data_IF_467750496416
#
_entry.id   IF_467750496416
#
_cell.length_a   1.000
_cell.length_b   1.000
_cell.length_c   1.000
_cell.angle_alpha   90.00
_cell.angle_beta   90.00
_cell.angle_gamma   90.00
#
_symmetry.space_group_name_H-M   'P 1'
#
loop_
_entity.id
_entity.type
_entity.pdbx_description
1 polymer ?
#
# COMPACT_ATOMS: atom_id res chain seq x y z
N UNK A 1 4.95 38.03 35.21
CA UNK A 1 6.00 36.88 35.15
C UNK A 1 6.33 36.07 36.08
N UNK A 2 5.69 34.93 34.95
CA UNK A 2 5.73 33.45 35.86
C UNK A 2 6.29 32.49 35.18
N UNK A 3 7.77 32.64 34.95
CA UNK A 3 7.76 31.65 34.34
C UNK A 3 7.94 30.17 35.37
N UNK A 4 6.77 29.47 34.86
CA UNK A 4 6.17 28.09 35.67
C UNK A 4 7.20 26.90 35.15
N UNK A 5 8.86 26.45 35.49
CA UNK A 5 9.30 25.54 35.09
C UNK A 5 8.85 24.16 34.66
N UNK A 6 8.77 24.27 33.23
CA UNK A 6 8.60 22.73 31.93
C UNK A 6 9.92 22.12 32.83
N UNK A 7 9.45 21.25 32.90
CA UNK A 7 10.24 20.06 32.98
C UNK A 7 10.43 19.86 31.23
N UNK A 8 11.89 20.24 30.91
CA UNK A 8 12.25 19.86 29.58
C UNK A 8 11.62 18.24 29.23
N UNK A 9 10.94 17.91 28.81
CA UNK A 9 10.85 16.31 28.16
C UNK A 9 11.71 15.97 26.99
N UNK A 10 12.48 15.45 27.61
CA UNK A 10 13.32 14.96 26.67
C UNK A 10 12.90 15.08 25.54
N UNK A 11 13.71 15.13 24.24
CA UNK A 11 13.24 14.56 23.22
C UNK A 11 13.85 12.93 22.99
N UNK A 12 12.46 12.11 23.17
CA UNK A 12 13.01 10.47 23.03
C UNK A 12 12.07 9.70 21.87
N UNK A 13 12.85 8.96 21.54
CA UNK A 13 12.76 8.38 20.02
C UNK A 13 10.95 7.56 19.71
N UNK A 14 10.44 7.25 21.72
CA UNK A 14 9.14 7.04 21.84
C UNK A 14 8.09 8.45 21.45
N UNK A 15 8.60 9.58 21.79
CA UNK A 15 8.16 10.87 21.86
C UNK A 15 7.90 11.02 19.83
N UNK A 16 9.41 10.80 19.20
CA UNK A 16 9.11 11.46 18.14
C UNK A 16 8.65 10.22 17.30
N UNK A 17 8.25 8.86 17.47
CA UNK A 17 7.21 7.73 17.20
C UNK A 17 6.27 8.67 16.98
N UNK A 18 5.62 9.20 18.17
CA UNK A 18 4.44 10.27 18.35
C UNK A 18 4.21 11.10 17.39
N UNK A 19 5.00 11.85 17.33
CA UNK A 19 5.07 13.07 16.32
C UNK A 19 4.86 12.66 14.62
N UNK A 20 5.55 11.74 14.43
CA UNK A 20 5.14 10.84 12.95
C UNK A 20 4.18 10.41 12.83
N UNK A 21 3.07 9.88 13.96
CA UNK A 21 1.62 9.32 13.69
C UNK A 21 0.85 10.41 13.95
N UNK A 22 0.86 11.97 14.41
CA UNK A 22 0.64 13.08 14.31
C UNK A 22 0.92 13.32 12.61
N UNK A 23 1.82 13.54 11.76
CA UNK A 23 1.99 13.65 11.14
C UNK A 23 1.40 13.15 9.99
N UNK A 24 1.14 11.91 10.09
CA UNK A 24 0.11 11.04 9.09
C UNK A 24 -1.00 11.17 9.05
N UNK A 25 -1.78 12.00 9.98
CA UNK A 25 -3.17 11.96 10.80
C UNK A 25 -3.56 13.65 10.14
N UNK A 26 -2.48 14.25 10.55
CA UNK A 26 -1.86 15.70 10.52
C UNK A 26 -2.36 15.88 9.05
N UNK A 27 -1.80 15.00 7.87
CA UNK A 27 -1.85 14.96 6.12
C UNK A 27 -3.05 14.47 5.89
N UNK A 28 -3.42 13.36 6.29
CA UNK A 28 -4.67 13.21 6.18
C UNK A 28 -6.23 14.11 6.33
N UNK A 29 -5.96 14.77 7.21
CA UNK A 29 -6.66 15.44 7.55
C UNK A 29 -7.86 16.97 6.20
N UNK A 30 -6.80 16.59 5.58
CA UNK A 30 -7.05 18.08 3.94
C UNK A 30 -7.77 16.81 3.26
N UNK A 31 -7.96 15.72 3.20
CA UNK A 31 -8.73 14.84 1.97
C UNK A 31 -9.92 14.24 3.02
N UNK A 32 -9.28 13.35 3.95
CA UNK A 32 -9.83 12.61 4.53
C UNK A 32 -10.37 11.27 3.81
N UNK A 33 -9.82 10.92 2.89
CA UNK A 33 -10.26 10.04 1.90
C UNK A 33 -10.35 8.89 2.57
N UNK A 34 -11.17 7.93 2.00
CA UNK A 34 -11.23 6.41 2.49
C UNK A 34 -11.57 5.10 1.54
N UNK A 35 -10.56 4.84 0.85
CA UNK A 35 -10.14 4.05 -0.46
C UNK A 35 -10.92 2.39 0.38
N UNK A 36 -12.00 1.65 -0.66
CA UNK A 36 -12.44 0.63 0.67
C UNK A 36 -12.57 -0.26 -1.33
N UNK A 37 -11.39 -1.09 -0.92
CA UNK A 37 -11.70 -2.15 -2.38
C UNK A 37 -12.12 -3.12 -1.96
N UNK A 38 -13.20 -3.54 -3.09
CA UNK A 38 -14.22 -4.62 -3.16
C UNK A 38 -13.21 -5.66 -2.71
N UNK A 39 -14.02 -6.60 -1.98
CA UNK A 39 -13.64 -7.63 -1.12
C UNK A 39 -12.72 -9.02 -2.23
N UNK A 40 -13.37 -9.38 -3.33
CA UNK A 40 -12.64 -9.70 -4.16
C UNK A 40 -11.17 -9.41 -4.43
N UNK A 41 -11.36 -8.48 -4.98
CA UNK A 41 -9.84 -7.63 -5.64
C UNK A 41 -9.11 -7.45 -4.82
N UNK A 42 -9.04 -7.21 -3.54
CA UNK A 42 -8.54 -7.06 -2.14
C UNK A 42 -7.84 -8.36 -1.69
N UNK A 43 -8.25 -9.26 -1.62
CA UNK A 43 -8.05 -10.66 -1.45
C UNK A 43 -6.91 -11.07 -2.59
N UNK A 44 -7.10 -10.87 -4.35
CA UNK A 44 -6.24 -11.12 -5.25
C UNK A 44 -5.33 -10.34 -5.15
N UNK A 45 -5.35 -8.71 -5.23
CA UNK A 45 -4.27 -8.22 -4.67
C UNK A 45 -2.94 -8.24 -3.44
N UNK A 46 -3.87 -8.74 -2.53
CA UNK A 46 -2.87 -9.21 -0.92
C UNK A 46 -2.28 -10.81 -1.56
N UNK A 47 -2.86 -11.29 -2.48
CA UNK A 47 -1.65 -12.52 -2.91
C UNK A 47 -0.81 -12.25 -3.98
N UNK A 48 -0.96 -11.52 -4.75
CA UNK A 48 -0.34 -10.49 -5.83
C UNK A 48 1.15 -10.36 -5.41
N UNK A 49 2.30 -11.12 -5.21
CA UNK A 49 3.58 -10.78 -5.04
C UNK A 49 4.14 -9.50 -5.38
N UNK A 50 4.15 -8.61 -4.74
CA UNK A 50 5.64 -7.47 -5.42
C UNK A 50 5.93 -7.54 -6.38
N UNK A 51 6.52 -6.76 -7.71
CA UNK A 51 7.57 -6.63 -8.43
C UNK A 51 8.73 -6.63 -8.58
N UNK A 52 9.92 -7.59 -8.99
CA UNK A 52 10.94 -6.99 -9.02
C UNK A 52 11.62 -5.82 -10.46
N UNK A 53 10.48 -5.54 -10.90
CA UNK A 53 10.71 -4.76 -12.26
C UNK A 53 9.94 -3.13 -11.65
N UNK A 54 9.02 -2.90 -11.09
CA UNK A 54 8.49 -1.99 -10.25
C UNK A 54 9.69 -0.65 -9.66
N UNK A 55 9.34 0.58 -10.25
CA UNK A 55 10.25 1.34 -9.16
C UNK A 55 9.73 1.78 -8.04
N UNK A 56 9.99 1.69 -6.98
CA UNK A 56 10.23 2.26 -6.07
C UNK A 56 9.25 3.66 -5.94
N UNK A 57 9.50 4.54 -7.22
CA UNK A 57 9.26 5.43 -7.49
C UNK A 57 7.22 5.71 -8.03
N UNK A 58 6.98 4.77 -8.19
CA UNK A 58 5.50 4.11 -8.55
C UNK A 58 4.44 5.08 -6.86
N UNK A 59 5.20 4.86 -6.26
CA UNK A 59 4.32 5.45 -5.13
C UNK A 59 4.44 6.65 -4.59
N UNK A 60 5.12 7.48 -5.96
CA UNK A 60 4.78 8.93 -5.61
C UNK A 60 3.47 9.41 -6.32
N UNK A 61 2.61 8.88 -7.05
CA UNK A 61 1.61 8.68 -7.45
C UNK A 61 0.39 8.71 -7.07
N UNK A 62 0.48 9.06 -5.29
CA UNK A 62 -0.49 8.37 -4.65
C UNK A 62 -1.77 10.00 -5.13
N UNK A 63 -3.18 9.78 -5.19
CA UNK A 63 -3.88 10.65 -5.45
C UNK A 63 -4.28 11.45 -4.84
N UNK A 64 -4.44 11.31 -3.50
CA UNK A 64 -4.23 12.64 -2.19
C UNK A 64 -2.77 12.42 -1.10
N UNK A 65 -2.37 13.54 -0.72
CA UNK A 65 -0.99 13.31 -0.16
C UNK A 65 -0.97 12.50 0.87
N UNK A 66 -2.72 11.83 1.38
CA UNK A 66 -2.49 10.49 2.17
C UNK A 66 -3.96 10.38 2.45
N UNK A 67 -4.04 8.97 2.26
CA UNK A 67 -5.25 8.29 2.11
C UNK A 67 -5.12 7.12 3.21
N UNK A 68 -6.39 6.62 3.98
CA UNK A 68 -6.78 5.38 3.97
C UNK A 68 -7.36 4.56 3.57
N UNK A 69 -6.77 3.30 3.82
CA UNK A 69 -6.99 1.94 2.68
C UNK A 69 -7.83 1.14 4.36
N UNK A 70 -9.23 0.58 3.57
CA UNK A 70 -9.93 0.05 4.57
C UNK A 70 -9.47 -1.91 3.77
N UNK A 71 -9.16 -2.57 5.22
CA UNK A 71 -9.03 -3.79 4.55
C UNK A 71 -9.75 -4.83 5.33
N UNK A 72 -11.04 -5.12 4.86
CA UNK A 72 -12.08 -5.54 6.02
C UNK A 72 -11.89 -6.97 5.95
N UNK A 73 -11.67 -8.05 7.12
CA UNK A 73 -11.18 -9.32 6.79
C UNK A 73 -10.00 -9.08 7.17
N UNK A 74 -9.04 -9.01 6.62
CA UNK A 74 -7.64 -9.01 6.75
C UNK A 74 -6.71 -9.07 8.31
N UNK A 75 -6.21 -9.62 8.33
CA UNK A 75 -5.22 -10.31 9.45
C UNK A 75 -3.84 -10.22 9.54
N UNK A 76 -3.31 -9.43 10.26
CA UNK A 76 -1.44 -9.33 10.01
C UNK A 76 -1.07 -9.56 11.75
N UNK A 77 -0.47 -10.78 11.58
CA UNK A 77 0.09 -11.14 12.91
C UNK A 77 -0.90 -11.88 13.97
N UNK A 78 -2.38 -12.49 13.31
CA UNK A 78 -2.90 -13.03 14.33
C UNK A 78 -4.19 -12.00 14.93
N UNK A 79 -3.37 -10.52 14.44
CA UNK A 79 -4.71 -9.41 14.91
C UNK A 79 -5.44 -8.95 13.78
N UNK A 80 -6.61 -8.35 13.23
CA UNK A 80 -7.52 -7.87 12.56
C UNK A 80 -6.96 -6.34 12.20
N UNK A 81 -6.70 -5.99 11.08
CA UNK A 81 -6.39 -5.23 10.46
C UNK A 81 -7.73 -4.26 9.80
N UNK A 82 -7.98 -3.51 10.39
CA UNK A 82 -8.98 -2.55 9.74
C UNK A 82 -8.95 -1.98 8.72
N UNK A 83 -8.16 -1.10 8.52
CA UNK A 83 -7.18 -0.77 7.47
C UNK A 83 -5.77 0.19 7.57
N UNK A 84 -5.41 1.14 6.67
CA UNK A 84 -4.15 1.44 6.99
C UNK A 84 -3.80 3.01 6.61
N UNK A 85 -3.39 3.87 6.63
CA UNK A 85 -2.62 5.64 6.49
C UNK A 85 -2.10 5.13 5.44
N UNK A 86 -1.85 5.72 4.30
CA UNK A 86 -0.63 5.79 3.65
C UNK A 86 -0.25 7.39 3.22
N UNK A 87 1.22 7.68 3.51
CA UNK A 87 1.76 8.93 3.00
C UNK A 87 3.12 8.26 2.36
N UNK A 88 3.86 9.35 1.68
CA UNK A 88 4.87 9.84 1.84
C UNK A 88 5.41 11.21 2.04
N UNK A 89 6.35 10.81 3.56
CA UNK A 89 6.88 11.71 3.62
C UNK A 89 8.52 11.97 2.79
N UNK A 90 8.24 13.28 3.35
CA UNK A 90 10.41 13.66 2.66
C UNK A 90 11.07 14.49 3.96
N UNK A 91 11.85 14.05 4.27
CA UNK A 91 13.00 14.87 5.42
C UNK A 91 13.29 15.74 4.32
N UNK A 92 13.59 17.06 5.46
CA UNK A 92 13.57 18.42 4.78
C UNK A 92 15.40 18.35 5.30
N UNK A 93 16.31 17.48 5.98
CA UNK A 93 17.03 17.57 5.66
C UNK A 93 17.90 16.98 4.59
N UNK A 94 17.88 15.54 4.45
CA UNK A 94 18.61 15.03 3.39
C UNK A 94 17.56 15.07 1.84
N UNK A 95 16.73 14.99 1.90
CA UNK A 95 15.61 14.90 0.89
C UNK A 95 15.24 13.33 0.66
N UNK A 96 15.45 12.84 1.24
CA UNK A 96 14.76 11.38 1.41
C UNK A 96 13.82 11.27 1.35
N UNK A 97 13.11 10.43 0.24
CA UNK A 97 11.51 10.04 0.39
C UNK A 97 11.56 8.70 1.02
N UNK A 98 10.05 8.55 2.53
CA UNK A 98 9.83 7.79 2.82
C UNK A 98 8.67 7.25 2.67
N UNK A 99 7.95 6.24 2.93
CA UNK A 99 6.49 5.51 2.43
C UNK A 99 6.28 5.28 4.12
N UNK A 100 5.32 6.03 4.72
CA UNK A 100 4.84 5.91 5.99
C UNK A 100 3.26 4.59 6.03
N UNK A 101 3.33 4.06 6.16
CA UNK A 101 2.29 3.27 6.67
C UNK A 101 1.66 3.16 8.23
N UNK A 102 0.68 4.23 8.44
CA UNK A 102 0.12 3.82 9.66
C UNK A 102 -1.10 2.63 10.42
N UNK A 103 -0.90 1.94 10.73
CA UNK A 103 -1.47 0.70 10.35
C UNK A 103 -2.98 0.47 11.55
N UNK A 104 -3.95 0.60 11.28
CA UNK A 104 -5.47 0.63 11.66
C UNK A 104 -5.61 -0.95 12.71
N UNK A 105 -4.91 -1.05 13.29
CA UNK A 105 -4.54 -2.74 14.11
C UNK A 105 -6.18 -2.77 15.26
N UNK A 106 -6.95 -4.06 15.48
CA UNK A 106 -7.56 -3.67 16.78
C UNK A 106 -7.06 -3.19 17.81
N UNK A 107 -5.79 -3.74 18.44
CA UNK A 107 -5.65 -3.16 19.79
C UNK A 107 -4.61 -1.39 19.38
N UNK A 108 -4.18 -1.50 18.75
CA UNK A 108 -3.16 -0.11 18.56
C UNK A 108 -2.84 0.44 17.19
N UNK A 109 -2.05 2.28 16.65
CA UNK A 109 -2.09 2.38 15.88
C UNK A 109 -0.55 2.13 15.61
N UNK A 110 -0.05 1.05 14.92
CA UNK A 110 1.04 0.70 14.52
C UNK A 110 2.02 1.60 13.37
N UNK A 111 3.29 2.47 13.19
CA UNK A 111 3.56 3.07 12.17
C UNK A 111 5.01 1.88 11.62
N UNK A 112 4.89 1.59 10.39
CA UNK A 112 5.64 1.27 9.66
C UNK A 112 6.22 2.25 8.97
N UNK A 113 7.29 2.14 8.45
CA UNK A 113 8.26 3.18 7.49
C UNK A 113 9.33 2.54 6.55
N UNK A 114 9.30 2.91 5.45
CA UNK A 114 9.88 2.40 4.47
C UNK A 114 10.71 3.31 3.72
N UNK A 115 12.22 3.50 3.78
CA UNK A 115 12.88 4.34 2.58
C UNK A 115 12.95 4.11 1.25
N UNK A 116 12.36 5.01 0.38
CA UNK A 116 11.88 5.26 -0.69
C UNK A 116 13.40 5.50 -1.77
N UNK A 117 14.69 4.23 -1.56
CA UNK A 117 15.69 4.57 -1.87
C UNK A 117 15.75 3.92 -4.23
N UNK A 118 16.74 4.54 -4.70
CA UNK A 118 16.71 3.80 -6.15
C UNK A 118 16.29 2.52 -6.08
N UNK A 119 15.66 2.10 -6.81
CA UNK A 119 15.54 0.71 -7.34
C UNK A 119 14.04 0.30 -7.15
N UNK A 120 13.40 -1.36 -6.85
CA UNK A 120 12.55 -1.89 -7.09
C UNK A 120 12.01 -1.93 -5.89
N UNK A 121 10.26 -1.87 -5.38
CA UNK A 121 9.64 -2.19 -4.97
C UNK A 121 9.93 -3.39 -4.04
N UNK A 122 10.55 -4.59 -4.76
CA UNK A 122 10.96 -5.64 -4.07
C UNK A 122 12.30 -5.25 -2.98
N UNK A 123 12.90 -4.11 -3.28
CA UNK A 123 14.18 -4.16 -2.52
C UNK A 123 13.77 -3.26 -1.02
N UNK A 124 12.39 -2.77 -1.03
CA UNK A 124 11.64 -2.35 0.27
C UNK A 124 11.52 -3.85 1.22
N UNK A 125 11.05 -4.66 0.27
CA UNK A 125 11.31 -6.32 1.48
C UNK A 125 12.39 -6.79 1.73
N UNK A 126 13.46 -6.67 1.12
CA UNK A 126 14.67 -7.15 1.24
C UNK A 126 15.32 -6.00 2.12
N UNK A 127 15.14 -4.79 2.59
CA UNK A 127 15.71 -3.69 3.22
C UNK A 127 15.01 -4.37 4.77
N UNK A 128 13.67 -4.46 4.93
CA UNK A 128 12.86 -4.32 5.99
C UNK A 128 13.46 -5.32 6.73
N UNK A 129 14.17 -6.89 5.72
CA UNK A 129 14.59 -8.21 5.91
C UNK A 129 16.35 -7.58 6.74
N UNK A 130 16.84 -7.08 6.15
CA UNK A 130 18.14 -6.74 6.73
C UNK A 130 18.42 -5.57 7.97
N UNK A 131 17.64 -4.84 7.50
CA UNK A 131 17.30 -3.48 8.90
C UNK A 131 16.80 -4.21 9.75
N UNK A 132 15.82 -5.02 9.82
CA UNK A 132 14.99 -5.98 11.37
C UNK A 132 16.07 -6.20 12.18
N UNK A 133 17.66 -6.79 11.64
CA UNK A 133 18.83 -7.74 12.20
C UNK A 133 19.42 -6.57 12.57
N UNK A 134 19.83 -5.29 12.01
CA UNK A 134 20.75 -4.36 12.57
C UNK A 134 20.32 -3.88 13.65
N UNK A 135 18.46 -3.42 13.59
CA UNK A 135 18.45 -2.10 14.69
C UNK A 135 18.44 -3.07 15.92
N UNK A 136 18.67 -4.06 15.86
CA UNK A 136 18.09 -4.60 17.84
C UNK A 136 19.77 -4.25 18.00
N UNK A 137 20.68 -3.22 17.46
CA UNK A 137 21.99 -3.40 18.28
C UNK A 137 23.02 -4.41 18.76
N UNK A 138 22.52 -5.04 17.83
CA UNK A 138 23.43 -6.37 18.12
C UNK A 138 24.88 -6.43 16.96
N UNK A 139 25.80 -7.00 17.85
CA UNK A 139 27.02 -7.16 16.86
C UNK A 139 27.05 -8.07 15.72
N UNK A 140 27.96 -7.96 14.72
CA UNK A 140 27.70 -8.89 13.36
C UNK A 140 27.41 -9.98 13.59
N UNK A 141 28.24 -10.83 14.15
CA UNK A 141 28.75 -12.22 14.89
C UNK A 141 27.49 -12.19 15.52
N UNK A 142 26.80 -11.98 16.05
CA UNK A 142 25.14 -11.76 17.03
C UNK A 142 24.18 -11.74 16.16
N UNK A 143 24.54 -10.89 14.90
CA UNK A 143 23.53 -10.82 13.91
C UNK A 143 23.33 -12.48 13.05
N UNK A 144 24.62 -12.33 12.88
CA UNK A 144 24.86 -14.05 12.01
C UNK A 144 24.66 -15.22 12.25
N UNK A 145 24.03 -15.26 13.41
CA UNK A 145 23.88 -16.56 15.09
C UNK A 145 22.28 -15.79 15.00
N UNK A 146 21.76 -14.88 14.79
CA UNK A 146 20.22 -15.02 14.80
C UNK A 146 19.47 -14.74 13.63
N UNK A 147 20.81 -14.74 12.44
CA UNK A 147 20.66 -15.43 10.93
C UNK A 147 19.68 -17.03 10.63
N UNK A 148 20.83 -17.65 11.68
CA UNK A 148 20.23 -19.04 11.75
C UNK A 148 19.54 -20.02 12.62
N UNK A 149 18.63 -18.47 13.49
CA UNK A 149 17.34 -18.85 14.12
C UNK A 149 16.31 -18.92 13.28
N UNK A 150 15.57 -20.24 13.48
CA UNK A 150 14.30 -20.81 12.80
C UNK A 150 13.01 -19.79 13.07
N UNK A 151 12.98 -19.28 14.32
CA UNK A 151 12.13 -18.37 14.71
C UNK A 151 12.02 -17.09 14.20
N UNK A 152 13.60 -16.42 14.41
CA UNK A 152 13.29 -14.67 13.78
C UNK A 152 13.48 -14.78 12.30
N UNK A 153 14.19 -15.73 11.55
CA UNK A 153 13.47 -16.13 10.52
C UNK A 153 12.25 -16.28 9.76
N UNK A 154 11.50 -16.69 10.52
CA UNK A 154 9.87 -17.44 10.03
C UNK A 154 9.23 -15.80 10.58
N UNK A 155 9.74 -15.15 11.65
CA UNK A 155 9.09 -13.93 11.80
C UNK A 155 8.87 -12.68 11.26
N UNK A 156 10.46 -12.65 10.44
CA UNK A 156 10.91 -11.86 9.50
C UNK A 156 10.41 -11.62 8.27
N UNK A 157 10.46 -13.11 7.90
CA UNK A 157 9.41 -13.30 6.26
C UNK A 157 7.88 -13.32 6.52
N UNK A 158 7.53 -13.45 7.63
CA UNK A 158 5.98 -13.07 8.19
C UNK A 158 5.47 -11.61 7.97
N UNK A 159 6.98 -10.67 8.69
CA UNK A 159 6.94 -9.02 8.67
C UNK A 159 6.55 -8.91 7.09
N UNK A 160 8.08 -9.23 6.14
CA UNK A 160 7.99 -9.12 4.61
C UNK A 160 6.73 -9.22 3.84
N UNK A 161 6.28 -10.40 4.54
CA UNK A 161 5.04 -11.01 3.46
C UNK A 161 3.58 -10.50 3.63
N UNK A 162 3.42 -9.72 5.49
CA UNK A 162 2.34 -9.04 5.64
C UNK A 162 2.59 -7.46 5.01
N UNK A 163 4.12 -6.85 4.91
CA UNK A 163 4.56 -5.54 4.17
C UNK A 163 3.73 -5.94 2.66
N UNK A 164 4.07 -6.91 2.07
CA UNK A 164 4.00 -7.05 0.79
C UNK A 164 2.49 -7.06 0.19
N UNK A 165 1.81 -7.71 0.75
CA UNK A 165 0.44 -7.55 0.90
C UNK A 165 -0.10 -6.30 0.78
N UNK A 166 0.25 -5.12 1.67
CA UNK A 166 0.07 -3.91 1.97
C UNK A 166 0.48 -3.14 0.70
N UNK A 167 1.42 -3.57 0.11
CA UNK A 167 2.46 -2.90 -0.98
C UNK A 167 1.74 -2.94 -2.11
N UNK A 168 1.52 -4.45 -2.25
CA UNK A 168 0.61 -4.81 -3.40
C UNK A 168 -1.09 -3.98 -3.99
N UNK A 169 -1.78 -3.36 -2.35
CA UNK A 169 -2.76 -2.87 -2.45
C UNK A 169 -2.66 -1.47 -2.96
N UNK A 170 -1.57 -0.94 -2.26
CA UNK A 170 -0.99 0.37 -3.07
C UNK A 170 -1.31 0.35 -4.25
N UNK A 171 -0.23 -0.45 -4.98
CA UNK A 171 0.49 -0.26 -5.76
C UNK A 171 -0.78 -0.37 -7.05
N UNK A 172 -1.59 -0.77 -6.82
CA UNK A 172 -3.11 -0.75 -7.01
C UNK A 172 -3.50 0.82 -7.51
N UNK A 173 -3.87 1.12 -6.30
CA UNK A 173 -4.03 2.96 -5.87
C UNK A 173 -3.54 3.50 -6.72
N UNK A 174 -2.01 3.34 -6.97
CA UNK A 174 -0.97 3.98 -7.65
C UNK A 174 -0.66 3.86 -8.96
N UNK A 175 -1.25 2.90 -9.48
CA UNK A 175 -1.31 2.59 -10.80
C UNK A 175 -1.55 3.73 -11.75
N UNK A 176 -1.63 3.52 -13.25
CA UNK A 176 -1.83 4.52 -14.23
C UNK A 176 -3.36 4.81 -14.03
N UNK A 177 -4.06 3.69 -14.33
CA UNK A 177 -5.58 3.32 -14.54
C UNK A 177 -6.03 2.76 -13.58
N UNK A 178 -6.47 3.10 -12.01
CA UNK A 178 -6.88 2.06 -11.22
C UNK A 178 -8.53 2.56 -11.15
N UNK A 179 -9.20 1.66 -11.36
CA UNK A 179 -10.70 2.37 -11.15
C UNK A 179 -11.12 2.50 -9.65
N UNK A 180 -11.06 3.63 -9.55
CA UNK A 180 -11.59 4.80 -8.54
C UNK A 180 -12.74 5.60 -8.35
N UNK A 181 -13.87 5.57 -7.72
CA UNK A 181 -14.94 6.16 -7.59
C UNK A 181 -15.55 6.68 -6.33
N UNK A 182 -16.13 8.02 -6.55
CA UNK A 182 -16.89 8.32 -5.13
C UNK A 182 -18.25 7.48 -4.71
N UNK A 183 -18.41 7.20 -3.66
CA UNK A 183 -19.78 6.23 -3.56
C UNK A 183 -20.63 7.56 -3.43
N UNK A 184 -20.90 8.78 -3.58
CA UNK A 184 -21.78 9.66 -3.29
C UNK A 184 -21.39 10.64 -4.55
N UNK A 185 -20.38 10.50 -5.97
CA UNK A 185 -19.99 11.27 -6.61
C UNK A 185 -19.98 10.62 -7.72
N UNK A 186 -20.65 9.34 -8.20
CA UNK A 186 -20.04 8.54 -9.63
C UNK A 186 -19.44 9.61 -10.94
N UNK A 187 -18.45 8.70 -11.14
CA UNK A 187 -17.48 9.27 -12.22
C UNK A 187 -16.60 10.17 -11.87
N UNK A 188 -16.10 10.48 -10.74
CA UNK A 188 -15.47 11.33 -10.00
C UNK A 188 -14.11 10.84 -9.74
N UNK A 189 -12.63 11.32 -9.95
CA UNK A 189 -11.52 11.10 -8.91
C UNK A 189 -11.12 11.68 -8.29
N UNK A 190 -10.04 11.59 -6.93
CA UNK A 190 -9.50 12.06 -5.86
C UNK A 190 -9.08 12.82 -6.38
N UNK A 191 -8.16 13.59 -5.62
CA UNK A 191 -7.65 14.79 -5.91
C UNK A 191 -6.35 15.53 -4.98
N UNK A 192 -5.55 15.84 -5.17
CA UNK A 192 -4.60 16.45 -4.09
C UNK A 192 -5.53 17.81 -3.58
N UNK A 193 -5.49 18.21 -2.24
CA UNK A 193 -5.86 19.45 -1.87
C UNK A 193 -5.48 20.63 -2.41
N UNK A 194 -6.31 21.71 -2.60
CA UNK A 194 -5.23 23.10 -2.94
C UNK A 194 -5.67 24.18 -2.48
N UNK A 195 -4.39 25.22 -2.33
CA UNK A 195 -4.48 26.15 -1.64
C UNK A 195 -5.45 27.17 -2.18
N UNK A 196 -6.32 27.44 -1.50
CA UNK A 196 -7.13 28.68 -1.69
C UNK A 196 -6.92 29.73 -1.20
N UNK A 197 -6.78 31.27 -2.07
CA UNK A 197 -6.85 32.64 -2.15
C UNK A 197 -7.43 33.76 -1.06
N UNK A 198 -7.17 33.62 0.17
CA UNK A 198 -8.08 34.29 1.20
C UNK A 198 -7.44 35.96 1.02
N UNK A 199 -8.37 36.76 2.13
CA UNK A 199 -7.88 37.98 1.99
C UNK A 199 -5.83 38.09 2.95
N UNK A 200 -5.73 36.98 3.95
CA UNK A 200 -4.29 37.22 3.88
C UNK A 200 -3.75 36.16 3.49
N UNK A 201 -3.49 35.67 2.02
CA UNK A 201 -2.98 35.02 1.67
C UNK A 201 -3.62 33.27 1.16
N UNK A 202 -2.94 32.34 0.25
CA UNK A 202 -3.05 31.33 0.42
C UNK A 202 -2.78 30.21 1.36
N UNK A 203 -4.40 29.67 1.80
CA UNK A 203 -4.62 28.80 2.76
C UNK A 203 -5.14 27.69 2.33
N UNK A 204 -4.48 26.18 3.08
CA UNK A 204 -5.01 25.35 2.80
C UNK A 204 -5.98 25.24 4.17
N UNK A 205 -7.50 24.21 3.42
CA UNK A 205 -8.49 24.13 4.67
C UNK A 205 -8.90 22.52 4.35
N UNK A 206 -8.64 21.68 5.69
CA UNK A 206 -9.15 20.62 6.51
C UNK A 206 -10.83 20.14 5.29
N UNK A 207 -10.72 18.87 5.10
CA UNK A 207 -11.83 18.34 4.27
C UNK A 207 -13.51 18.69 5.81
N UNK A 208 -14.43 18.97 5.52
CA UNK A 208 -15.49 18.84 6.24
C UNK A 208 -15.46 17.97 6.98
N UNK A 209 -16.01 16.65 5.89
CA UNK A 209 -15.63 15.28 6.71
C UNK A 209 -15.13 14.26 5.71
N UNK A 210 -15.27 12.85 6.18
CA UNK A 210 -14.56 11.47 5.15
C UNK A 210 -15.17 11.81 3.72
N UNK A 211 -14.08 11.43 2.76
CA UNK A 211 -14.55 11.13 1.63
C UNK A 211 -14.49 9.86 0.83
N UNK A 212 -15.95 9.21 0.63
CA UNK A 212 -15.66 7.41 0.50
C UNK A 212 -15.39 7.26 -0.64
N UNK A 213 -14.36 6.58 -1.65
CA UNK A 213 -13.94 6.16 -2.73
C UNK A 213 -14.33 4.57 -2.75
N UNK A 214 -14.89 3.96 -3.79
CA UNK A 214 -14.36 2.49 -3.95
C UNK A 214 -13.30 2.04 -5.14
N UNK A 215 -12.48 0.88 -5.23
CA UNK A 215 -11.43 0.43 -5.35
C UNK A 215 -11.72 -0.58 -6.02
N UNK A 216 -11.76 -0.89 -7.67
CA UNK A 216 -12.11 -1.67 -8.52
C UNK A 216 -13.62 -2.47 -8.20
N UNK A 217 -14.86 -1.85 -8.42
CA UNK A 217 -15.76 -2.55 -8.07
C UNK A 217 -16.10 -3.10 -9.15
N UNK A 218 -15.69 -3.01 -10.46
CA UNK A 218 -15.73 -3.85 -12.03
C UNK A 218 -15.10 -4.99 -11.84
N UNK A 219 -13.79 -4.55 -11.55
CA UNK A 219 -12.68 -5.75 -11.43
C UNK A 219 -13.24 -6.60 -10.16
N UNK A 220 -13.37 -6.38 -9.03
CA UNK A 220 -13.85 -7.10 -8.22
C UNK A 220 -15.13 -7.80 -8.36
N UNK A 221 -16.20 -7.62 -9.04
CA UNK A 221 -17.17 -8.18 -9.21
C UNK A 221 -17.03 -9.66 -10.10
N UNK A 222 -16.40 -8.92 -11.61
CA UNK A 222 -15.18 -9.87 -12.55
C UNK A 222 -14.19 -11.24 -11.79
N UNK A 223 -13.91 -10.80 -10.92
CA UNK A 223 -13.20 -11.81 -9.77
C UNK A 223 -14.11 -12.67 -8.96
N UNK A 224 -14.95 -12.44 -8.22
CA UNK A 224 -16.19 -12.50 -7.74
C UNK A 224 -16.62 -13.65 -8.80
N UNK A 225 -17.36 -13.36 -9.40
CA UNK A 225 -18.05 -14.55 -10.52
C UNK A 225 -16.80 -15.55 -11.31
N UNK A 226 -15.33 -15.14 -11.61
CA UNK A 226 -14.68 -15.85 -11.78
C UNK A 226 -14.52 -17.08 -10.70
N UNK A 227 -14.50 -16.30 -9.60
CA UNK A 227 -13.93 -17.83 -8.31
C UNK A 227 -15.08 -18.69 -8.32
N UNK A 228 -16.59 -17.92 -7.99
CA UNK A 228 -17.40 -18.96 -8.07
C UNK A 228 -17.79 -20.15 -9.54
N UNK A 229 -17.20 -19.55 -10.50
CA UNK A 229 -17.43 -20.51 -11.33
C UNK A 229 -16.26 -21.69 -11.52
N UNK A 230 -15.13 -21.74 -10.89
CA UNK A 230 -14.01 -22.54 -10.07
C UNK A 230 -14.62 -23.12 -9.48
N UNK A 231 -15.02 -23.03 -8.21
CA UNK A 231 -15.39 -24.12 -7.52
C UNK A 231 -16.45 -24.90 -7.99
N UNK A 232 -17.61 -24.33 -8.67
CA UNK A 232 -18.68 -25.21 -9.29
C UNK A 232 -18.10 -26.50 -10.04
N UNK A 233 -17.03 -25.66 -11.36
CA UNK A 233 -16.26 -26.78 -11.96
C UNK A 233 -15.83 -27.99 -11.33
N UNK A 234 -14.99 -27.92 -10.19
CA UNK A 234 -14.00 -28.80 -9.75
C UNK A 234 -15.02 -30.07 -9.01
N UNK A 235 -16.45 -29.66 -8.99
CA UNK A 235 -17.34 -30.95 -8.70
C UNK A 235 -17.32 -31.71 -9.43
N UNK A 236 -17.48 -31.58 -11.18
CA UNK A 236 -17.94 -32.11 -12.18
C UNK A 236 -16.45 -32.85 -12.69
N UNK A 237 -16.82 -34.95 -12.99
CA UNK A 237 -15.90 -35.56 -13.04
C UNK A 237 -15.63 -35.57 -14.80
N UNK A 238 -14.33 -35.19 -14.81
CA UNK A 238 -13.70 -35.05 -16.39
C UNK A 238 -13.35 -34.19 -16.67
N UNK A 239 -13.07 -32.94 -17.00
CA UNK A 239 -12.59 -31.90 -17.74
C UNK A 239 -10.80 -31.76 -17.18
N UNK A 240 -9.94 -31.10 -18.27
CA UNK A 240 -8.95 -30.63 -18.21
C UNK A 240 -9.24 -29.82 -16.77
N UNK A 241 -7.76 -30.21 -15.89
CA UNK A 241 -7.44 -29.61 -14.74
C UNK A 241 -7.43 -28.04 -15.06
N UNK A 242 -8.51 -27.01 -15.12
CA UNK A 242 -8.50 -25.91 -15.03
C UNK A 242 -7.47 -25.07 -14.11
N UNK A 243 -6.80 -24.30 -14.27
CA UNK A 243 -5.38 -23.90 -13.63
C UNK A 243 -5.87 -22.33 -13.54
N UNK A 244 -5.80 -21.84 -12.20
CA UNK A 244 -5.76 -20.39 -11.61
C UNK A 244 -4.40 -19.79 -12.20
N UNK A 245 -3.94 -19.11 -13.04
CA UNK A 245 -3.00 -18.33 -13.38
C UNK A 245 -2.58 -17.34 -12.36
N UNK A 246 -1.86 -17.19 -11.47
CA UNK A 246 -2.13 -15.95 -10.44
C UNK A 246 -1.94 -14.85 -11.37
N UNK A 247 -2.72 -13.06 -10.35
CA UNK A 247 -2.60 -12.24 -10.56
C UNK A 247 -0.55 -11.77 -10.96
N UNK A 248 -0.78 -10.72 -11.31
CA UNK A 248 0.82 -10.25 -11.27
C UNK A 248 0.93 -8.97 -12.24
N UNK A 249 2.02 -8.09 -11.80
CA UNK A 249 2.08 -6.55 -11.91
C UNK A 249 2.80 -6.36 -13.77
N UNK A 250 2.66 -5.99 -14.20
CA UNK A 250 2.97 -6.11 -15.97
C UNK A 250 3.54 -4.01 -15.86
N UNK A 251 4.59 -3.73 -16.13
CA UNK A 251 5.49 -2.67 -16.44
C UNK A 251 5.94 -2.34 -17.72
N UNK A 252 6.02 -1.03 -18.21
CA UNK A 252 6.35 -0.93 -19.84
C UNK A 252 7.41 0.10 -19.37
N UNK A 253 8.01 0.75 -20.15
CA UNK A 253 8.71 2.27 -20.40
C UNK A 253 8.38 2.74 -21.61
N UNK A 254 7.95 3.61 -22.04
CA UNK A 254 7.23 4.32 -23.18
C UNK A 254 8.44 6.00 -23.28
N UNK A 255 8.73 6.04 -24.14
CA UNK A 255 9.74 7.26 -24.90
C UNK A 255 10.81 6.93 -25.27
N UNK A 256 11.87 7.87 -26.21
CA UNK A 256 13.08 7.69 -26.64
C UNK A 256 13.83 7.22 -25.41
N UNK A 257 14.51 6.28 -25.57
CA UNK A 257 15.86 5.47 -24.82
C UNK A 257 16.69 6.70 -24.48
N UNK A 258 16.94 7.14 -25.33
CA UNK A 258 18.53 8.57 -24.95
C UNK A 258 18.31 9.38 -24.70
N UNK A 259 16.72 10.04 -23.84
CA UNK A 259 16.05 11.05 -23.14
C UNK A 259 15.49 10.25 -22.00
N UNK A 260 16.61 10.49 -21.19
CA UNK A 260 15.64 10.01 -19.24
C UNK A 260 14.24 10.89 -19.13
N UNK A 261 14.39 11.87 -19.60
CA UNK A 261 13.16 13.25 -19.26
C UNK A 261 12.07 12.74 -19.94
N UNK A 262 12.02 12.48 -21.02
CA UNK A 262 10.97 12.00 -21.55
C UNK A 262 10.38 10.32 -21.83
N UNK A 263 11.63 9.48 -20.64
CA UNK A 263 11.23 8.28 -20.12
C UNK A 263 9.88 8.43 -19.35
N UNK A 264 9.05 7.66 -19.41
CA UNK A 264 7.66 7.39 -18.76
C UNK A 264 7.60 6.07 -18.58
N UNK A 265 7.61 5.39 -17.28
CA UNK A 265 7.27 4.03 -16.55
C UNK A 265 5.49 4.14 -16.14
N UNK A 266 5.28 3.36 -17.12
CA UNK A 266 3.62 3.09 -16.85
C UNK A 266 3.30 1.10 -16.56
N UNK A 267 2.62 0.99 -15.57
CA UNK A 267 1.97 0.05 -15.20
C UNK A 267 0.58 -0.40 -14.66
N UNK A 268 0.27 -1.65 -14.71
CA UNK A 268 -1.11 -2.10 -14.42
C UNK A 268 -0.92 -3.30 -13.94
N UNK A 269 -1.92 -3.67 -12.96
CA UNK A 269 -2.53 -5.03 -12.55
C UNK A 269 -2.80 -5.95 -13.69
N UNK A 270 -2.64 -7.08 -13.89
CA UNK A 270 -3.13 -8.47 -14.67
C UNK A 270 -3.64 -9.18 -13.68
N UNK A 271 -5.02 -8.96 -13.92
CA UNK A 271 -5.73 -10.39 -12.59
C UNK A 271 -5.43 -11.61 -12.88
N UNK A 272 -5.35 -12.59 -11.99
CA UNK A 272 -5.69 -14.27 -11.94
C UNK A 272 -6.48 -14.08 -13.04
N UNK A 273 -6.20 -15.10 -13.99
CA UNK A 273 -6.89 -15.77 -15.10
C UNK A 273 -7.04 -17.18 -15.22
N UNK A 274 -8.41 -18.27 -15.46
CA UNK A 274 -8.21 -19.25 -15.54
C UNK A 274 -8.23 -19.90 -16.91
N UNK A 275 -6.98 -20.82 -16.86
CA UNK A 275 -6.44 -21.49 -18.34
C UNK A 275 -7.14 -22.70 -17.78
N UNK A 276 -7.84 -23.11 -19.13
CA UNK A 276 -7.89 -24.82 -19.33
C UNK A 276 -9.64 -24.74 -19.08
N UNK A 277 -10.05 -24.06 -18.61
CA UNK A 277 -11.93 -23.69 -18.59
C UNK A 277 -12.48 -23.87 -19.93
N UNK A 278 -13.63 -24.73 -20.14
CA UNK A 278 -14.72 -23.95 -21.63
C UNK A 278 -15.21 -22.71 -20.84
N UNK A 279 -15.03 -21.96 -21.83
CA UNK A 279 -15.68 -20.67 -21.65
C UNK A 279 -17.21 -21.10 -22.41
N UNK A 280 -18.68 -20.99 -21.71
CA UNK A 280 -19.55 -20.94 -22.53
C UNK A 280 -19.67 -19.53 -22.98
N UNK A 281 -19.29 -19.26 -24.10
CA UNK A 281 -20.02 -18.25 -24.51
C UNK A 281 -21.30 -17.52 -23.99
N UNK A 282 -20.92 -16.57 -23.28
CA UNK A 282 -22.32 -15.58 -22.86
C UNK A 282 -22.68 -14.79 -24.44
N UNK A 283 -23.58 -15.63 -25.16
CA UNK A 283 -24.38 -14.72 -25.90
C UNK A 283 -25.25 -13.04 -25.91
N UNK A 284 -24.79 -12.32 -26.54
CA UNK A 284 -25.12 -10.82 -26.59
C UNK A 284 -26.35 -10.98 -25.72
#
# INVERSE_FOLDING_TARGET
MLFMGGQKREFTPAVWLEIQKLSVLGTWRYSKGIYTPHPSLLNALAETPVSDTLPVDVFLRFPEWCIYISTPGMRMQGEELYGFWAMVNQSDVNNDKSLYLLLNRMNELKLESFRLKTGSVNTILEDMFHEGLDASGATPETIETLKHSEYLSAHLKSKASDAGRLLSILLYICSDEPEIDSERQPGSYPARPKPVKTKKGFRLFPANGPRYWRVGENMGEMLATAFAETDVCAASGRQVRAHLRRGHWHGFWSGKRDDPEEQKFSYHWLPPQIIGGRRNKVVY
#
